data_IF_570409497302
#
_entry.id   IF_570409497302
#
_cell.length_a   1.000
_cell.length_b   1.000
_cell.length_c   1.000
_cell.angle_alpha   90.00
_cell.angle_beta   90.00
_cell.angle_gamma   90.00
#
_symmetry.space_group_name_H-M   'P 1'
#
loop_
_entity.id
_entity.type
_entity.pdbx_description
1 polymer ?
#
# COMPACT_ATOMS: atom_id res chain seq x y z
N UNK A 1 59.87 1.75 -48.20
CA UNK A 1 58.60 2.91 -48.01
C UNK A 1 57.30 1.70 -47.16
N UNK A 2 57.43 2.63 -45.62
CA UNK A 2 57.04 1.79 -44.53
C UNK A 2 55.83 2.64 -45.13
N UNK A 3 54.77 1.41 -45.46
CA UNK A 3 53.21 1.60 -45.20
C UNK A 3 52.73 1.59 -43.84
N UNK A 4 52.52 2.93 -43.26
CA UNK A 4 52.04 2.86 -41.58
C UNK A 4 50.68 2.70 -41.69
N UNK A 5 49.88 1.81 -41.71
CA UNK A 5 48.61 1.92 -41.84
C UNK A 5 48.41 2.57 -40.23
N UNK A 6 47.66 3.79 -41.04
CA UNK A 6 46.52 4.91 -39.57
C UNK A 6 45.99 3.25 -39.10
N UNK A 7 45.89 3.41 -37.21
CA UNK A 7 45.03 2.52 -36.63
C UNK A 7 43.31 3.17 -37.01
N UNK A 8 42.67 2.13 -37.25
CA UNK A 8 40.78 2.37 -37.19
C UNK A 8 40.26 3.52 -36.42
N UNK A 9 40.72 3.44 -34.82
CA UNK A 9 40.58 4.31 -33.74
C UNK A 9 41.17 5.72 -33.96
N UNK A 10 42.05 5.80 -34.78
CA UNK A 10 42.33 7.32 -35.41
C UNK A 10 41.95 7.97 -36.71
N UNK A 11 41.11 6.82 -36.67
CA UNK A 11 40.23 7.19 -38.16
C UNK A 11 39.01 8.32 -37.74
N UNK A 12 38.46 8.85 -38.57
CA UNK A 12 37.81 10.02 -38.64
C UNK A 12 36.44 9.52 -37.89
N UNK A 13 35.88 8.56 -39.42
CA UNK A 13 35.01 7.79 -39.74
C UNK A 13 34.56 6.95 -38.21
N UNK A 14 35.56 6.23 -37.57
CA UNK A 14 35.62 5.52 -36.39
C UNK A 14 35.00 6.61 -35.02
N UNK A 15 35.63 7.53 -34.91
CA UNK A 15 35.21 8.65 -33.77
C UNK A 15 34.37 9.21 -33.96
N UNK A 16 33.46 9.39 -35.11
CA UNK A 16 32.07 9.77 -35.12
C UNK A 16 31.38 8.82 -35.19
N UNK A 17 31.67 7.48 -35.84
CA UNK A 17 30.64 6.38 -35.33
C UNK A 17 30.71 5.93 -33.66
N UNK A 18 31.47 5.78 -33.55
CA UNK A 18 31.93 5.60 -31.92
C UNK A 18 31.05 6.35 -30.87
N UNK A 19 31.11 8.30 -31.10
CA UNK A 19 30.54 9.11 -30.02
C UNK A 19 29.31 9.23 -30.59
N UNK A 20 28.85 8.94 -31.87
CA UNK A 20 27.40 8.98 -32.38
C UNK A 20 26.71 7.91 -31.35
N UNK A 21 27.76 6.41 -31.47
CA UNK A 21 27.02 4.93 -30.72
C UNK A 21 26.86 5.23 -29.30
N UNK A 22 27.66 6.03 -28.48
CA UNK A 22 28.01 6.20 -27.36
C UNK A 22 27.36 7.34 -26.49
N UNK A 23 26.85 8.51 -27.00
CA UNK A 23 25.70 9.37 -26.96
C UNK A 23 24.17 9.10 -27.07
N UNK A 24 24.14 8.15 -28.42
CA UNK A 24 23.16 7.42 -27.97
C UNK A 24 22.42 6.31 -27.29
N UNK A 25 23.69 5.51 -26.59
CA UNK A 25 23.51 4.42 -25.57
C UNK A 25 23.35 5.37 -24.35
N UNK A 26 23.88 6.68 -24.12
CA UNK A 26 24.07 7.28 -23.01
C UNK A 26 22.43 7.50 -22.43
N UNK A 27 21.97 8.50 -23.32
CA UNK A 27 20.54 8.92 -23.98
C UNK A 27 19.41 7.73 -24.26
N UNK A 28 19.36 6.53 -24.17
CA UNK A 28 18.63 5.48 -24.47
C UNK A 28 18.51 5.23 -23.03
N UNK A 29 19.66 4.77 -22.26
CA UNK A 29 19.91 4.36 -20.75
C UNK A 29 19.52 5.53 -19.95
N UNK A 30 19.32 6.59 -20.05
CA UNK A 30 18.71 7.81 -19.03
C UNK A 30 17.44 7.61 -19.53
N UNK A 31 16.50 7.83 -20.82
CA UNK A 31 15.45 7.31 -20.80
C UNK A 31 15.25 6.57 -20.60
N UNK A 32 15.58 5.37 -20.33
CA UNK A 32 14.60 3.87 -20.18
C UNK A 32 14.89 3.83 -18.82
N UNK A 33 16.07 4.59 -17.74
CA UNK A 33 16.10 4.28 -16.70
C UNK A 33 15.30 5.28 -15.84
N UNK A 34 14.68 6.34 -16.10
CA UNK A 34 13.98 7.48 -15.91
C UNK A 34 12.54 6.78 -16.36
N UNK A 35 11.98 6.28 -17.88
CA UNK A 35 10.88 6.06 -17.90
C UNK A 35 10.03 4.80 -16.86
N UNK A 36 11.27 3.18 -16.57
CA UNK A 36 11.28 2.77 -16.06
C UNK A 36 11.13 2.99 -13.96
N UNK A 37 11.83 4.01 -14.19
CA UNK A 37 11.48 4.42 -12.53
C UNK A 37 10.64 4.70 -12.22
N UNK A 38 9.95 5.78 -13.21
CA UNK A 38 8.49 6.07 -13.10
C UNK A 38 7.38 5.38 -12.87
N UNK A 39 7.29 4.87 -13.90
CA UNK A 39 6.36 3.35 -14.14
C UNK A 39 6.28 2.68 -13.13
N UNK A 40 7.51 2.34 -12.53
CA UNK A 40 7.23 1.43 -10.90
C UNK A 40 7.06 2.17 -9.88
N UNK A 41 7.26 3.67 -9.73
CA UNK A 41 7.29 4.15 -9.14
C UNK A 41 5.69 4.22 -8.66
N UNK A 42 5.02 5.04 -9.98
CA UNK A 42 3.43 5.22 -9.89
C UNK A 42 2.83 3.40 -9.71
N UNK A 43 2.76 2.76 -9.84
CA UNK A 43 2.32 1.32 -10.22
C UNK A 43 2.67 0.84 -8.45
N UNK A 44 3.77 0.93 -7.84
CA UNK A 44 3.69 0.71 -6.99
C UNK A 44 3.39 1.49 -5.55
N UNK A 45 2.85 2.96 -5.64
CA UNK A 45 2.15 4.09 -5.34
C UNK A 45 1.00 3.90 -5.44
N UNK A 46 0.13 3.63 -6.38
CA UNK A 46 -1.33 3.22 -6.79
C UNK A 46 -1.69 1.77 -5.90
N UNK A 47 -0.95 0.74 -5.79
CA UNK A 47 -0.93 -0.49 -5.44
C UNK A 47 -1.08 -0.12 -3.95
N UNK A 48 -0.38 0.80 -3.29
CA UNK A 48 -0.13 0.84 -1.98
C UNK A 48 -1.67 1.42 -1.60
N UNK A 49 -1.64 2.50 -2.12
CA UNK A 49 -2.56 3.45 -1.73
C UNK A 49 -3.91 2.90 -1.83
N UNK A 50 -4.51 2.11 -2.86
CA UNK A 50 -5.70 1.23 -2.94
C UNK A 50 -6.02 0.23 -2.00
N UNK A 51 -4.55 -0.60 -1.80
CA UNK A 51 -4.90 -1.59 -1.05
C UNK A 51 -5.05 -0.89 0.56
N UNK A 52 -4.43 0.17 0.69
CA UNK A 52 -4.63 1.13 2.27
C UNK A 52 -5.99 1.22 2.33
N UNK A 53 -6.30 2.02 1.17
CA UNK A 53 -7.87 2.46 1.37
C UNK A 53 -8.87 1.60 1.52
N UNK A 54 -8.74 0.67 0.85
CA UNK A 54 -9.54 -0.68 0.74
C UNK A 54 -10.06 -1.38 2.12
N UNK A 55 -8.86 -1.21 2.86
CA UNK A 55 -8.63 -1.97 4.33
C UNK A 55 -9.10 -1.10 5.15
N UNK A 56 -8.52 0.33 5.13
CA UNK A 56 -9.40 1.48 5.97
C UNK A 56 -10.87 1.48 5.55
N UNK A 57 -11.43 1.13 4.27
CA UNK A 57 -12.91 1.42 3.93
C UNK A 57 -13.66 0.11 4.92
N UNK A 58 -12.78 -0.88 4.71
CA UNK A 58 -13.56 -2.49 5.47
C UNK A 58 -13.67 -2.11 7.06
N UNK A 59 -12.61 -1.75 7.35
CA UNK A 59 -12.78 -1.17 9.04
C UNK A 59 -13.53 -0.19 9.36
N UNK A 60 -13.76 0.73 8.58
CA UNK A 60 -14.77 1.96 8.94
C UNK A 60 -16.27 1.79 8.47
N UNK A 61 -16.09 0.70 7.66
CA UNK A 61 -17.87 -0.11 7.46
C UNK A 61 -18.09 -0.88 8.31
N UNK A 62 -17.04 -2.06 8.65
CA UNK A 62 -17.51 -2.69 10.25
C UNK A 62 -18.12 -1.98 11.22
N UNK A 63 -17.15 -0.81 11.45
CA UNK A 63 -17.22 0.25 12.83
C UNK A 63 -19.05 0.36 13.10
N UNK A 64 -19.00 1.14 11.55
CA UNK A 64 -20.55 1.92 11.06
C UNK A 64 -21.66 1.01 11.93
N UNK A 65 -21.22 -0.26 10.81
CA UNK A 65 -22.29 -1.37 10.85
C UNK A 65 -22.85 -2.16 12.28
N UNK A 66 -21.91 -1.68 12.96
CA UNK A 66 -21.60 -2.63 14.33
C UNK A 66 -22.12 -1.99 14.99
N UNK A 67 -21.91 0.07 15.23
CA UNK A 67 -22.92 1.05 15.95
C UNK A 67 -23.95 1.35 15.25
N UNK A 68 -24.16 0.63 14.13
CA UNK A 68 -25.85 0.91 14.07
C UNK A 68 -27.09 -0.09 14.61
N UNK A 69 -26.17 -1.58 14.31
CA UNK A 69 -26.71 -2.81 15.00
C UNK A 69 -27.06 -2.97 16.27
N UNK A 70 -26.09 -1.99 17.11
CA UNK A 70 -25.96 -2.04 18.64
C UNK A 70 -26.91 -0.64 18.70
N UNK A 71 -27.14 0.42 18.37
CA UNK A 71 -28.00 1.21 18.74
C UNK A 71 -29.52 0.61 18.26
N UNK A 72 -29.50 0.29 17.67
CA UNK A 72 -31.00 -0.27 16.60
C UNK A 72 -31.36 -1.68 17.76
N UNK A 73 -30.55 -2.46 18.34
CA UNK A 73 -31.31 -3.51 19.13
C UNK A 73 -31.02 -2.69 21.23
N UNK A 74 -29.95 -2.07 21.08
CA UNK A 74 -29.96 -1.65 22.84
C UNK A 74 -30.34 -0.48 23.07
N UNK A 75 -30.39 0.46 21.94
CA UNK A 75 -30.59 2.11 21.52
C UNK A 75 -29.84 2.74 21.97
N UNK A 76 -29.35 4.11 22.98
CA UNK A 76 -28.54 4.48 23.11
C UNK A 76 -27.36 4.17 23.56
N UNK A 77 -25.78 3.71 23.32
CA UNK A 77 -24.65 3.38 23.31
C UNK A 77 -24.29 4.53 24.71
N UNK A 78 -23.62 3.73 25.67
CA UNK A 78 -22.55 4.48 26.30
C UNK A 78 -21.39 5.01 25.63
N UNK A 79 -20.59 6.15 26.57
CA UNK A 79 -20.01 6.71 25.32
C UNK A 79 -18.48 5.88 25.24
N UNK A 80 -18.21 4.99 26.70
CA UNK A 80 -16.71 4.21 26.60
C UNK A 80 -17.16 2.82 25.52
N UNK A 81 -18.09 2.31 25.05
CA UNK A 81 -18.53 1.85 23.88
C UNK A 81 -18.01 2.13 23.07
N UNK A 82 -18.60 3.40 22.47
CA UNK A 82 -18.67 3.68 21.03
C UNK A 82 -17.12 4.21 21.03
N UNK A 83 -16.47 5.08 21.66
CA UNK A 83 -14.97 5.02 22.20
C UNK A 83 -14.22 3.52 21.98
N UNK A 84 -14.25 2.37 22.46
CA UNK A 84 -13.91 1.25 22.41
C UNK A 84 -14.22 0.72 21.02
N UNK A 85 -15.15 0.72 20.51
CA UNK A 85 -15.71 0.52 19.11
C UNK A 85 -14.35 1.62 17.80
N UNK A 86 -14.40 2.60 18.19
CA UNK A 86 -13.90 3.99 17.56
C UNK A 86 -12.37 3.72 17.53
N UNK A 87 -11.98 2.83 18.38
CA UNK A 87 -10.59 2.10 18.49
C UNK A 87 -9.75 0.72 18.27
N UNK A 88 -11.19 0.29 17.92
CA UNK A 88 -11.12 -1.59 17.84
C UNK A 88 -10.49 -1.64 16.04
N UNK A 89 -9.56 -3.00 16.68
CA UNK A 89 -8.76 -3.27 14.95
C UNK A 89 -10.14 -4.30 14.21
N UNK A 90 -9.83 -4.37 13.13
CA UNK A 90 -10.89 -5.38 12.16
C UNK A 90 -11.44 -6.57 12.69
N UNK A 91 -10.26 -7.58 13.47
CA UNK A 91 -10.26 -8.55 13.81
C UNK A 91 -11.14 -8.44 14.94
N UNK A 92 -11.25 -7.65 16.34
CA UNK A 92 -11.94 -7.12 17.14
C UNK A 92 -13.52 -6.94 16.85
N UNK A 93 -13.53 -5.89 15.75
CA UNK A 93 -14.98 -5.51 15.26
C UNK A 93 -15.75 -6.67 14.55
N UNK A 94 -14.94 -7.82 13.94
CA UNK A 94 -15.91 -8.95 13.17
C UNK A 94 -15.99 -9.48 14.13
N UNK A 95 -15.21 -9.91 15.35
CA UNK A 95 -15.50 -10.99 16.20
C UNK A 95 -16.56 -10.35 17.09
N UNK A 96 -16.76 -9.06 17.29
CA UNK A 96 -18.16 -8.70 18.00
C UNK A 96 -19.63 -8.25 17.73
N UNK A 97 -19.13 -8.18 15.99
CA UNK A 97 -20.42 -8.20 14.76
C UNK A 97 -20.38 -10.26 14.91
N UNK A 98 -19.81 -11.00 14.91
CA UNK A 98 -20.78 -12.05 14.91
C UNK A 98 -21.15 -12.45 16.44
N UNK A 99 -20.54 -12.28 17.35
CA UNK A 99 -21.38 -12.20 18.97
C UNK A 99 -22.62 -11.94 18.85
N UNK A 100 -22.59 -10.55 18.41
CA UNK A 100 -24.08 -9.54 18.52
C UNK A 100 -24.91 -10.58 17.61
N UNK A 101 -24.73 -10.94 16.64
CA UNK A 101 -25.46 -11.74 15.14
C UNK A 101 -25.81 -13.39 16.08
N UNK A 102 -24.88 -14.12 16.85
CA UNK A 102 -25.41 -14.74 18.04
C UNK A 102 -26.63 -14.61 19.12
N UNK A 103 -26.62 -13.38 19.25
CA UNK A 103 -27.74 -12.89 20.35
C UNK A 103 -27.03 -12.42 21.74
N UNK A 104 -25.52 -12.17 22.00
CA UNK A 104 -24.92 -12.70 23.21
C UNK A 104 -25.51 -10.46 23.54
N UNK A 105 -25.21 -10.27 24.53
CA UNK A 105 -25.78 -9.09 25.32
C UNK A 105 -24.44 -8.19 25.62
N UNK A 106 -24.68 -6.99 25.87
CA UNK A 106 -23.27 -6.04 25.68
C UNK A 106 -22.05 -6.22 25.83
N UNK A 107 -22.33 -6.28 27.48
CA UNK A 107 -21.53 -6.69 28.50
C UNK A 107 -20.37 -7.83 27.57
N UNK A 108 -21.34 -9.06 27.69
CA UNK A 108 -20.74 -10.04 26.82
C UNK A 108 -19.87 -10.26 25.60
N UNK A 109 -20.27 -9.26 24.77
CA UNK A 109 -19.17 -8.65 23.52
C UNK A 109 -17.94 -8.13 24.10
N UNK A 110 -18.01 -7.91 24.80
CA UNK A 110 -16.75 -6.53 24.96
C UNK A 110 -15.98 -7.08 26.15
N UNK A 111 -16.11 -8.22 27.13
CA UNK A 111 -16.26 -9.16 28.17
C UNK A 111 -14.46 -9.57 27.68
N UNK A 112 -13.96 -10.11 26.55
CA UNK A 112 -13.22 -11.00 26.22
C UNK A 112 -12.41 -10.30 25.47
N UNK A 113 -12.42 -8.54 25.21
CA UNK A 113 -11.46 -8.07 24.29
C UNK A 113 -10.14 -7.60 25.05
N UNK A 114 -9.96 -7.80 26.22
CA UNK A 114 -9.52 -6.92 27.50
C UNK A 114 -7.85 -7.85 27.15
N UNK A 115 -7.72 -9.00 26.94
CA UNK A 115 -6.76 -9.62 26.32
C UNK A 115 -5.55 -9.35 25.72
N UNK A 116 -5.70 -8.69 24.40
CA UNK A 116 -5.06 -8.55 23.25
C UNK A 116 -4.11 -7.15 23.45
N UNK A 117 -3.58 -6.83 24.50
CA UNK A 117 -2.33 -6.07 24.50
C UNK A 117 -1.45 -6.84 24.32
N UNK A 118 -1.08 -7.36 23.11
CA UNK A 118 0.61 -8.22 22.87
C UNK A 118 1.25 -7.20 22.77
N UNK A 119 2.37 -7.15 23.14
CA UNK A 119 3.75 -5.84 22.84
C UNK A 119 4.61 -6.46 21.70
N UNK A 120 4.53 -6.45 20.46
CA UNK A 120 5.85 -6.46 19.74
C UNK A 120 6.42 -5.22 19.06
#
# INVERSE_FOLDING_TARGET
MLNELIPIEQTRAYQSIFTKGFLRGEARGEARGEARGEARGEARGEARGEARGELRGIVAGKRETLLQLLQHRFGALPTEVSEQIGSASAVQLEQWLTRLLDGEGLEQLFILSTNDKSPL
#
